data_IF_070944260685
#
_entry.id   IF_070944260685
#
_cell.length_a   1.000
_cell.length_b   1.000
_cell.length_c   1.000
_cell.angle_alpha   90.00
_cell.angle_beta   90.00
_cell.angle_gamma   90.00
#
_symmetry.space_group_name_H-M   'P 1'
#
loop_
_entity.id
_entity.type
_entity.pdbx_description
1 polymer ?
#
# COMPACT_ATOMS: atom_id res chain seq x y z
N UNK A 1 -70.63 -14.37 -0.12
CA UNK A 1 -69.59 -15.38 0.42
C UNK A 1 -67.98 -14.69 0.06
N UNK A 2 -67.24 -14.58 0.45
CA UNK A 2 -66.02 -13.74 0.35
C UNK A 2 -64.88 -15.27 -0.50
N UNK A 3 -65.07 -14.78 -1.57
CA UNK A 3 -63.65 -15.26 -2.51
C UNK A 3 -62.28 -14.62 -2.36
N UNK A 4 -60.89 -15.18 -1.93
CA UNK A 4 -59.82 -14.84 -1.91
C UNK A 4 -58.79 -14.23 -2.91
N UNK A 5 -58.43 -13.02 -2.58
CA UNK A 5 -57.71 -12.70 -3.32
C UNK A 5 -56.45 -13.67 -3.85
N UNK A 6 -56.32 -14.21 -5.18
CA UNK A 6 -55.18 -14.44 -5.52
C UNK A 6 -53.98 -13.36 -5.77
N UNK A 7 -53.40 -13.42 -4.76
CA UNK A 7 -51.46 -11.89 -4.55
C UNK A 7 -51.14 -12.90 -5.61
N UNK A 8 -51.01 -13.05 -6.92
CA UNK A 8 -49.66 -12.97 -7.64
C UNK A 8 -48.90 -11.71 -6.96
N UNK A 9 -48.38 -11.75 -5.94
CA UNK A 9 -47.01 -10.56 -5.53
C UNK A 9 -45.57 -11.91 -5.76
N UNK A 10 -45.50 -11.93 -7.08
CA UNK A 10 -44.00 -12.46 -7.43
C UNK A 10 -42.99 -11.54 -7.32
N UNK A 11 -43.06 -11.11 -5.96
CA UNK A 11 -41.47 -10.32 -5.87
C UNK A 11 -40.21 -10.67 -6.36
N UNK A 12 -40.04 -11.12 -6.93
CA UNK A 12 -38.59 -11.14 -7.85
C UNK A 12 -38.33 -9.55 -8.19
N UNK A 13 -38.26 -8.86 -6.97
CA UNK A 13 -37.24 -7.91 -6.93
C UNK A 13 -36.33 -8.45 -6.08
N UNK A 14 -35.40 -8.91 -7.27
CA UNK A 14 -33.70 -9.06 -6.52
C UNK A 14 -33.48 -7.84 -6.75
N UNK A 15 -33.21 -7.21 -5.07
CA UNK A 15 -32.28 -5.79 -5.21
C UNK A 15 -30.93 -6.88 -5.26
N UNK A 16 -29.85 -6.10 -5.97
CA UNK A 16 -28.31 -6.45 -5.75
C UNK A 16 -28.20 -5.96 -4.23
N UNK A 17 -28.00 -6.02 -3.74
CA UNK A 17 -27.00 -5.76 -2.38
C UNK A 17 -26.15 -6.10 -3.44
N UNK A 18 -25.52 -5.14 -3.85
CA UNK A 18 -24.24 -4.96 -4.91
C UNK A 18 -23.41 -4.92 -4.05
N UNK A 19 -22.77 -5.93 -4.16
CA UNK A 19 -21.87 -6.75 -3.38
C UNK A 19 -20.72 -5.54 -3.11
N UNK A 20 -20.45 -5.36 -1.82
CA UNK A 20 -19.49 -4.76 -1.11
C UNK A 20 -17.83 -5.09 -2.19
N UNK A 21 -17.98 -4.75 -3.46
CA UNK A 21 -17.05 -5.09 -4.33
C UNK A 21 -15.77 -5.19 -4.56
N UNK A 22 -14.82 -5.24 -3.79
CA UNK A 22 -13.42 -5.27 -4.15
C UNK A 22 -12.61 -3.47 -3.87
N UNK A 23 -13.32 -3.54 -2.55
CA UNK A 23 -11.76 -2.21 -1.49
C UNK A 23 -10.77 -3.41 -1.10
N UNK A 24 -10.61 -4.54 -2.13
CA UNK A 24 -9.14 -5.00 -1.59
C UNK A 24 -8.39 -4.47 -2.71
N UNK A 25 -7.74 -3.04 -3.24
CA UNK A 25 -6.46 -2.42 -3.64
C UNK A 25 -5.42 -3.01 -2.93
N UNK A 26 -4.61 -4.02 -2.74
CA UNK A 26 -3.33 -4.03 -2.13
C UNK A 26 -2.62 -2.84 -3.17
N UNK A 27 -2.90 -1.89 -2.75
CA UNK A 27 -2.53 -0.50 -3.29
C UNK A 27 -0.88 -0.39 -2.20
N UNK A 28 0.50 -0.72 -2.82
CA UNK A 28 1.68 -0.19 -2.62
C UNK A 28 1.89 1.26 -2.94
N UNK A 29 2.07 1.82 -2.00
CA UNK A 29 2.70 3.46 -2.11
C UNK A 29 3.84 3.73 -1.51
N UNK A 30 4.64 4.10 -2.48
CA UNK A 30 6.05 4.48 -2.28
C UNK A 30 6.26 5.63 -1.28
N UNK A 31 6.81 5.30 -0.23
CA UNK A 31 7.36 6.48 0.87
C UNK A 31 8.27 7.00 0.73
N UNK A 32 9.38 6.72 0.83
CA UNK A 32 10.64 6.95 0.53
C UNK A 32 11.60 6.65 -1.04
N UNK A 33 12.40 7.19 -1.24
CA UNK A 33 13.76 6.93 -1.80
C UNK A 33 14.84 7.45 -1.28
N UNK A 34 15.65 6.14 -1.39
CA UNK A 34 16.68 6.33 -0.53
C UNK A 34 18.27 5.75 -1.33
N UNK A 35 19.45 5.74 -0.75
CA UNK A 35 20.29 5.36 -1.94
C UNK A 35 21.17 4.55 -0.46
N UNK A 36 21.26 2.97 -0.81
CA UNK A 36 22.38 2.17 0.00
C UNK A 36 23.68 3.19 0.92
N UNK A 37 23.79 3.45 1.91
CA UNK A 37 22.64 1.91 3.13
C UNK A 37 21.92 1.91 3.77
N UNK A 38 21.15 3.17 3.53
CA UNK A 38 19.93 3.80 4.40
C UNK A 38 19.03 2.74 4.02
N UNK A 39 18.50 2.47 2.88
CA UNK A 39 17.84 0.80 2.29
C UNK A 39 17.86 0.55 3.60
N UNK A 40 18.70 -0.38 3.72
CA UNK A 40 18.76 -1.25 4.88
C UNK A 40 18.11 -0.95 6.45
N UNK A 41 18.62 0.25 6.30
CA UNK A 41 18.31 0.82 8.06
C UNK A 41 16.95 0.79 8.09
N UNK A 42 16.29 1.46 7.16
CA UNK A 42 14.70 1.79 7.12
C UNK A 42 14.19 0.51 6.88
N UNK A 43 14.32 -0.43 5.90
CA UNK A 43 13.91 -1.90 5.88
C UNK A 43 13.72 -2.35 7.29
N UNK A 44 14.69 -2.41 8.15
CA UNK A 44 14.83 -3.46 9.05
C UNK A 44 13.85 -2.74 10.12
N UNK A 45 13.78 -1.57 10.31
CA UNK A 45 13.14 -0.56 11.04
C UNK A 45 11.52 -0.61 11.24
N UNK A 46 11.16 -0.63 9.71
CA UNK A 46 9.72 -0.72 9.39
C UNK A 46 9.08 -1.91 9.64
N UNK A 47 10.42 -3.03 9.32
CA UNK A 47 10.31 -4.55 9.59
C UNK A 47 9.51 -4.73 11.29
N UNK A 48 10.46 -4.11 11.95
CA UNK A 48 10.42 -4.07 13.57
C UNK A 48 9.20 -3.73 14.02
N UNK A 49 8.21 -2.40 13.48
CA UNK A 49 7.25 -2.00 13.86
C UNK A 49 6.17 -2.70 12.97
N UNK A 50 6.82 -4.10 12.25
CA UNK A 50 5.33 -5.13 11.97
C UNK A 50 5.04 -4.86 10.64
N UNK A 51 5.64 -3.23 9.81
CA UNK A 51 4.77 -2.48 9.04
C UNK A 51 5.60 -3.25 7.19
N UNK A 52 4.67 -4.15 6.46
CA UNK A 52 5.04 -5.12 4.94
C UNK A 52 5.67 -3.70 4.45
N UNK A 53 7.03 -4.01 4.19
CA UNK A 53 7.84 -3.21 3.20
C UNK A 53 8.20 -3.89 2.06
N UNK A 54 8.20 -3.43 0.56
CA UNK A 54 9.03 -3.88 -0.19
C UNK A 54 9.95 -2.07 -1.09
N UNK A 55 11.08 -3.06 -1.15
CA UNK A 55 12.19 -2.43 -1.87
C UNK A 55 11.98 -2.98 -3.32
N UNK A 56 12.25 -1.96 -4.00
CA UNK A 56 12.98 -2.07 -5.28
C UNK A 56 14.16 -0.89 -5.83
N UNK A 57 15.13 -1.89 -5.87
CA UNK A 57 16.30 -1.33 -6.96
C UNK A 57 16.31 -0.79 -8.19
N UNK A 58 16.54 0.29 -8.67
CA UNK A 58 16.73 0.58 -9.66
C UNK A 58 18.22 0.73 -9.74
N UNK A 59 18.88 -0.25 -10.57
CA UNK A 59 20.42 -0.02 -10.81
C UNK A 59 20.46 1.09 -12.30
N UNK A 60 21.01 2.25 -12.02
CA UNK A 60 21.62 2.94 -13.32
C UNK A 60 22.72 2.58 -13.83
N UNK A 61 23.01 2.15 -15.21
CA UNK A 61 24.04 2.14 -15.81
C UNK A 61 25.18 3.15 -15.50
N UNK A 62 26.01 2.17 -15.02
CA UNK A 62 27.69 3.71 -14.91
C UNK A 62 28.82 3.45 -15.90
N UNK A 63 28.39 4.47 -16.89
CA UNK A 63 29.54 4.12 -18.04
C UNK A 63 29.92 6.08 -18.28
N UNK A 64 30.88 6.68 -18.02
CA UNK A 64 32.02 6.21 -17.47
C UNK A 64 32.66 6.66 -16.12
N UNK A 65 31.61 7.99 -15.36
CA UNK A 65 32.15 8.79 -14.35
C UNK A 65 30.97 8.93 -13.94
N UNK A 66 29.89 8.37 -12.53
CA UNK A 66 29.56 9.07 -11.47
C UNK A 66 30.31 8.37 -10.41
N UNK A 67 30.93 9.72 -9.49
CA UNK A 67 31.35 9.43 -8.08
C UNK A 67 30.02 9.39 -7.86
N UNK A 68 29.11 8.50 -7.16
CA UNK A 68 27.47 8.54 -6.48
C UNK A 68 27.05 7.16 -6.38
N UNK A 69 26.02 7.37 -4.74
CA UNK A 69 25.94 5.77 -5.19
C UNK A 69 25.02 5.43 -6.08
N UNK A 70 25.27 4.00 -6.38
CA UNK A 70 25.20 3.23 -7.47
C UNK A 70 23.70 2.95 -8.11
N UNK A 71 22.40 2.68 -6.93
CA UNK A 71 21.31 2.52 -6.77
C UNK A 71 20.29 3.47 -6.23
N UNK A 72 19.38 3.87 -6.91
CA UNK A 72 18.44 4.51 -6.35
C UNK A 72 17.33 3.43 -5.48
N UNK A 73 16.83 3.27 -4.68
CA UNK A 73 16.03 2.35 -3.92
C UNK A 73 15.16 2.70 -3.44
N UNK A 74 13.67 2.29 -3.82
CA UNK A 74 11.98 3.13 -3.98
C UNK A 74 11.73 1.74 -2.71
N UNK A 75 10.83 2.46 -1.48
CA UNK A 75 10.69 1.89 -0.54
C UNK A 75 9.30 2.10 -0.27
N UNK A 76 8.27 0.89 -0.53
CA UNK A 76 7.13 0.88 -0.64
C UNK A 76 6.25 0.51 0.67
N UNK A 77 4.96 0.60 1.14
CA UNK A 77 4.23 0.19 1.87
C UNK A 77 2.83 -0.09 1.51
N UNK A 78 2.05 -0.83 2.01
CA UNK A 78 0.51 -1.32 1.84
C UNK A 78 0.17 0.46 2.23
N UNK A 79 -1.26 0.97 1.47
CA UNK A 79 -1.49 2.50 1.48
C UNK A 79 -2.34 2.27 2.84
N UNK A 80 -3.05 1.44 3.60
CA UNK A 80 -3.36 1.01 4.52
C UNK A 80 -1.94 1.81 5.87
N UNK A 81 -1.04 1.55 6.00
CA UNK A 81 0.44 1.78 7.13
C UNK A 81 1.04 2.89 6.40
N UNK A 82 0.48 3.76 5.41
CA UNK A 82 1.74 4.91 4.54
C UNK A 82 1.64 5.84 5.93
N UNK A 83 0.56 6.26 6.26
CA UNK A 83 1.16 7.36 7.75
C UNK A 83 1.65 7.12 8.15
N UNK A 84 1.14 5.53 9.24
CA UNK A 84 2.15 5.10 10.19
C UNK A 84 3.82 5.00 9.63
N UNK A 85 4.06 4.30 8.34
CA UNK A 85 5.32 4.57 8.06
C UNK A 85 6.06 5.77 7.84
N UNK A 86 5.23 6.86 7.90
CA UNK A 86 5.55 7.93 7.42
C UNK A 86 6.00 9.00 8.19
N UNK A 87 5.10 8.99 9.30
CA UNK A 87 5.36 9.16 11.26
C UNK A 87 6.55 8.43 11.72
N UNK A 88 6.95 7.53 11.31
CA UNK A 88 8.23 6.83 11.87
C UNK A 88 9.39 7.24 11.16
N UNK A 89 9.11 7.58 9.63
CA UNK A 89 10.30 8.21 9.07
C UNK A 89 10.58 9.95 9.43
N UNK A 90 9.58 10.92 9.64
CA UNK A 90 9.95 11.47 10.29
C UNK A 90 10.13 11.67 11.34
N UNK A 91 10.61 10.48 12.46
CA UNK A 91 10.56 10.60 13.81
C UNK A 91 11.99 10.61 13.76
N UNK A 92 12.56 9.18 13.45
CA UNK A 92 13.78 9.20 12.88
C UNK A 92 15.01 10.40 11.97
N UNK A 93 14.15 10.98 11.30
CA UNK A 93 15.16 12.18 10.81
C UNK A 93 14.82 13.67 11.32
N UNK A 94 13.73 13.42 12.09
CA UNK A 94 13.76 14.72 13.10
C UNK A 94 14.80 14.72 14.14
N UNK A 95 15.32 13.66 14.67
CA UNK A 95 16.23 13.12 15.66
C UNK A 95 17.68 13.67 15.43
N UNK A 96 17.83 14.43 14.19
CA UNK A 96 19.24 14.05 14.13
C UNK A 96 19.49 16.04 13.91
#
# INVERSE_FOLDING_TARGET
MMDSPDSNSHEKGLGPLQRLSDKQVNSWITISKVYPPDDIVIESMLKFYGIPVRISRREIPQFPFTTGPLAEVIIAVPEEMVDEARDLLESENAGK
#
